data_IF_086355135405
#
_entry.id   IF_086355135405
#
_cell.length_a   1.000
_cell.length_b   1.000
_cell.length_c   1.000
_cell.angle_alpha   90.00
_cell.angle_beta   90.00
_cell.angle_gamma   90.00
#
_symmetry.space_group_name_H-M   'P 1'
#
loop_
_entity.id
_entity.type
_entity.pdbx_description
1 polymer ?
#
# COMPACT_ATOMS: atom_id res chain seq x y z
N UNK A 1 -6.26 -2.38 15.72
CA UNK A 1 -5.34 -1.90 14.50
C UNK A 1 -4.09 -2.30 14.74
N UNK A 2 -3.53 -2.82 15.45
CA UNK A 2 -2.08 -3.48 15.76
C UNK A 2 -1.95 -4.86 15.01
N UNK A 3 -2.73 -5.82 15.18
CA UNK A 3 -3.31 -6.93 14.44
C UNK A 3 -2.90 -6.86 12.92
N UNK A 4 -3.68 -5.43 12.21
CA UNK A 4 -3.97 -5.76 11.39
C UNK A 4 -2.32 -4.99 10.34
N UNK A 5 -1.92 -4.40 11.33
CA UNK A 5 -0.77 -3.83 10.89
C UNK A 5 0.23 -4.80 11.10
N UNK A 6 0.54 -5.84 11.45
CA UNK A 6 1.46 -6.86 12.31
C UNK A 6 1.06 -8.01 10.58
N UNK A 7 -0.14 -8.08 10.49
CA UNK A 7 -1.24 -8.97 8.71
C UNK A 7 0.17 -8.30 7.82
N UNK A 8 -0.36 -6.73 8.07
CA UNK A 8 0.30 -6.45 6.56
C UNK A 8 1.69 -6.34 6.58
N UNK A 9 2.82 -6.07 7.48
CA UNK A 9 3.93 -5.91 7.55
C UNK A 9 4.27 -7.72 6.92
N UNK A 10 3.65 -8.67 7.44
CA UNK A 10 4.08 -10.12 6.82
C UNK A 10 3.34 -10.28 5.31
N UNK A 11 2.72 -9.34 4.84
CA UNK A 11 1.80 -9.77 3.53
C UNK A 11 3.15 -8.98 2.68
N UNK A 12 3.61 -7.71 3.17
CA UNK A 12 4.20 -6.57 2.16
C UNK A 12 5.59 -7.36 2.22
N UNK A 13 6.47 -8.79 3.38
CA UNK A 13 7.38 -9.49 3.38
C UNK A 13 7.47 -10.34 2.52
N UNK A 14 5.84 -10.87 2.44
CA UNK A 14 6.33 -12.14 1.51
C UNK A 14 5.79 -11.81 0.25
N UNK A 15 5.50 -11.05 -0.31
CA UNK A 15 5.77 -10.46 -1.44
C UNK A 15 6.68 -9.71 -1.89
N UNK A 16 7.46 -9.08 -1.25
CA UNK A 16 8.54 -8.67 -2.03
C UNK A 16 9.99 -9.07 -0.71
N UNK A 17 10.87 -10.12 -1.55
CA UNK A 17 11.47 -10.93 -0.75
C UNK A 17 12.65 -10.40 -0.09
N UNK A 18 13.01 -10.73 1.15
CA UNK A 18 13.54 -10.15 2.03
C UNK A 18 14.52 -9.42 1.62
N UNK A 19 14.31 -7.99 1.83
CA UNK A 19 15.95 -7.13 1.32
C UNK A 19 16.34 -6.96 2.82
N UNK A 20 17.18 -7.45 3.35
CA UNK A 20 18.55 -7.44 4.23
C UNK A 20 19.07 -6.02 3.94
N UNK A 21 18.23 -5.00 4.66
CA UNK A 21 18.50 -3.83 4.81
C UNK A 21 19.45 -3.88 6.29
N UNK A 22 20.82 -4.13 6.15
CA UNK A 22 22.00 -4.04 7.54
C UNK A 22 22.25 -2.74 8.01
N UNK A 23 21.30 -1.70 7.76
CA UNK A 23 21.21 -0.27 7.97
C UNK A 23 20.48 -0.35 9.28
N UNK A 24 20.71 0.55 9.87
CA UNK A 24 19.39 1.54 11.54
C UNK A 24 18.31 1.94 10.43
N UNK A 25 17.56 1.19 9.29
CA UNK A 25 16.34 1.86 9.08
C UNK A 25 14.90 1.43 9.60
N UNK A 26 13.99 2.60 10.09
CA UNK A 26 12.97 2.54 10.47
C UNK A 26 12.48 1.14 10.42
N UNK A 27 11.75 0.56 10.97
CA UNK A 27 11.25 -1.12 10.83
C UNK A 27 9.78 -0.82 9.85
N UNK A 28 9.49 -1.75 9.43
CA UNK A 28 8.33 -2.20 7.98
C UNK A 28 7.01 -1.39 9.18
N UNK A 29 6.97 -1.75 9.99
CA UNK A 29 5.61 -1.99 10.92
C UNK A 29 6.02 -0.11 11.31
N UNK A 30 7.00 0.53 12.31
CA UNK A 30 6.91 1.56 12.13
C UNK A 30 6.63 2.63 10.87
N UNK A 31 7.31 2.01 9.55
CA UNK A 31 6.89 3.42 8.71
C UNK A 31 5.07 2.63 8.55
N UNK A 32 4.94 1.93 8.47
CA UNK A 32 3.19 1.67 8.39
C UNK A 32 2.42 2.24 9.35
N UNK A 33 3.03 2.48 10.52
CA UNK A 33 1.92 2.88 11.75
C UNK A 33 2.47 4.04 11.90
N UNK A 34 3.56 5.22 11.33
CA UNK A 34 3.79 6.51 11.03
C UNK A 34 3.04 6.73 9.81
N UNK A 35 2.68 6.33 9.23
CA UNK A 35 2.13 6.59 7.82
C UNK A 35 0.61 6.56 8.17
N UNK A 36 -0.04 5.71 8.42
CA UNK A 36 -1.55 5.88 8.93
C UNK A 36 -1.78 6.62 10.02
N UNK A 37 -0.75 6.85 10.98
CA UNK A 37 -0.96 8.47 11.90
C UNK A 37 -0.96 9.29 11.17
N UNK A 38 -0.16 9.93 10.33
CA UNK A 38 -0.05 10.96 9.67
C UNK A 38 -1.23 11.38 8.77
N UNK A 39 -1.26 10.10 7.97
CA UNK A 39 -2.29 10.90 6.64
C UNK A 39 -3.99 10.35 6.95
N UNK A 40 -4.11 10.18 8.49
CA UNK A 40 -5.27 10.40 9.78
C UNK A 40 -6.48 8.78 8.98
N UNK A 41 -5.80 7.87 8.23
CA UNK A 41 -6.14 6.50 7.79
C UNK A 41 -6.94 5.98 8.41
N UNK A 42 -8.35 5.61 8.21
CA UNK A 42 -9.76 4.96 8.56
C UNK A 42 -9.23 3.09 8.20
N UNK A 43 -9.84 2.14 9.18
CA UNK A 43 -9.43 1.04 8.83
C UNK A 43 -10.04 0.06 7.56
N UNK A 44 -11.25 1.05 6.90
CA UNK A 44 -11.48 0.48 6.09
C UNK A 44 -10.56 1.09 4.85
N UNK A 45 -10.03 2.59 4.71
CA UNK A 45 -8.89 3.00 3.58
C UNK A 45 -7.78 1.39 3.87
N UNK A 46 -6.99 0.71 4.96
CA UNK A 46 -6.28 0.02 5.26
C UNK A 46 -6.44 -0.71 4.62
N UNK A 47 -8.14 -1.53 4.82
CA UNK A 47 -8.47 -2.99 4.56
C UNK A 47 -8.15 -2.72 3.12
N UNK A 48 -8.84 -1.56 2.24
CA UNK A 48 -8.66 -1.38 1.01
C UNK A 48 -7.55 -1.30 0.34
N UNK A 49 -6.29 -0.64 1.02
CA UNK A 49 -5.17 -0.80 0.60
C UNK A 49 -4.23 -2.28 0.73
N UNK A 50 -4.79 -3.31 1.16
CA UNK A 50 -4.57 -4.24 1.67
C UNK A 50 -4.82 -5.28 0.43
N UNK A 51 -6.38 -4.98 0.62
CA UNK A 51 -6.70 -5.96 -0.67
C UNK A 51 -6.39 -5.59 -1.87
N UNK A 52 -5.90 -4.56 -2.45
CA UNK A 52 -5.63 -4.52 -3.81
C UNK A 52 -4.12 -5.59 -3.74
N UNK A 53 -3.42 -5.17 -2.97
CA UNK A 53 -1.79 -5.79 -2.52
C UNK A 53 -2.15 -7.29 -2.99
N UNK A 54 -3.47 -7.43 -2.55
CA UNK A 54 -3.34 -9.22 -2.37
C UNK A 54 -4.12 -9.62 -3.66
N UNK A 55 -4.75 -8.89 -4.26
CA UNK A 55 -5.56 -9.24 -5.39
C UNK A 55 -4.77 -9.43 -6.64
N UNK A 56 -4.00 -8.41 -6.60
CA UNK A 56 -3.36 -8.21 -7.61
C UNK A 56 -1.84 -9.04 -7.35
N UNK A 57 -1.50 -9.74 -5.85
CA UNK A 57 -0.30 -10.51 -5.56
C UNK A 57 0.49 -10.92 -6.66
N UNK A 58 -0.06 -12.12 -7.68
CA UNK A 58 0.56 -12.53 -8.58
C UNK A 58 1.26 -11.69 -9.73
N UNK A 59 0.29 -10.35 -9.81
CA UNK A 59 1.17 -9.34 -11.26
C UNK A 59 2.21 -8.74 -10.05
N UNK A 60 2.04 -8.43 -9.38
CA UNK A 60 3.13 -7.37 -8.25
C UNK A 60 4.14 -8.47 -8.01
N UNK A 61 4.21 -10.22 -7.57
CA UNK A 61 4.88 -11.05 -8.03
C UNK A 61 5.78 -10.61 -8.97
N UNK A 62 5.23 -10.86 -10.19
CA UNK A 62 5.43 -11.62 -11.29
C UNK A 62 6.58 -10.08 -11.99
N UNK A 63 6.25 -8.87 -11.78
CA UNK A 63 6.58 -7.52 -12.35
C UNK A 63 7.67 -7.07 -11.10
N UNK A 64 8.07 -7.41 -9.65
CA UNK A 64 9.12 -7.80 -8.81
C UNK A 64 10.45 -8.20 -9.89
N UNK A 65 9.80 -9.70 -9.96
CA UNK A 65 11.08 -10.15 -10.80
C UNK A 65 11.84 -9.70 -12.19
N UNK A 66 11.05 -9.18 -12.93
CA UNK A 66 10.58 -8.64 -14.32
C UNK A 66 11.26 -7.26 -14.87
N UNK A 67 10.78 -6.53 -13.79
CA UNK A 67 11.51 -5.06 -13.81
C UNK A 67 12.36 -4.89 -13.76
N UNK A 68 13.01 -3.44 -13.67
CA UNK A 68 14.05 -2.82 -13.02
C UNK A 68 13.57 -1.51 -12.36
N UNK A 69 12.35 -1.36 -12.55
CA UNK A 69 11.57 -0.12 -11.56
C UNK A 69 11.86 -0.25 -10.25
N UNK A 70 12.35 0.73 -9.62
CA UNK A 70 13.08 1.16 -8.10
C UNK A 70 11.87 1.08 -7.18
N UNK A 71 10.98 1.68 -8.35
CA UNK A 71 9.50 2.13 -7.32
C UNK A 71 8.44 0.39 -6.71
N UNK A 72 8.48 -0.22 -7.82
CA UNK A 72 7.73 -1.50 -7.77
C UNK A 72 8.90 -2.24 -6.70
N UNK A 73 9.79 -2.54 -6.80
CA UNK A 73 11.17 -3.51 -5.54
C UNK A 73 10.96 -2.93 -4.73
N UNK A 74 10.32 -1.89 -4.23
CA UNK A 74 10.17 -1.57 -3.06
C UNK A 74 8.68 -1.26 -2.44
N UNK A 75 8.26 -2.88 -1.10
CA UNK A 75 7.20 -2.77 -1.13
C UNK A 75 6.74 -1.62 0.17
N UNK A 76 7.39 -1.09 0.59
CA UNK A 76 6.86 0.02 1.34
C UNK A 76 6.55 1.26 0.49
N UNK A 77 7.15 1.07 -0.91
CA UNK A 77 6.68 2.46 -2.07
C UNK A 77 5.12 1.69 -2.63
N UNK A 78 5.12 0.68 -2.88
CA UNK A 78 3.96 -0.17 -3.52
C UNK A 78 2.66 -0.08 -2.65
N UNK A 79 3.19 -0.58 -0.89
CA UNK A 79 1.96 -0.41 -0.36
C UNK A 79 1.36 1.91 -0.15
N UNK A 80 2.60 2.63 -0.03
CA UNK A 80 2.35 4.10 0.04
C UNK A 80 0.97 4.51 -1.25
N UNK A 81 1.51 3.62 -2.15
CA UNK A 81 1.14 4.04 -3.68
C UNK A 81 -0.52 3.01 -3.15
N UNK A 82 -0.72 2.18 -2.86
CA UNK A 82 -2.15 1.20 -2.59
C UNK A 82 -2.77 1.84 -1.92
N UNK A 83 -2.01 2.60 -0.99
CA UNK A 83 -2.72 3.22 0.51
C UNK A 83 -3.21 4.33 0.22
N UNK A 84 -2.77 5.36 -1.06
CA UNK A 84 -3.22 6.57 -1.33
C UNK A 84 -4.14 6.65 -2.62
N UNK A 85 -4.42 5.04 -3.22
CA UNK A 85 -5.67 5.02 -4.05
C UNK A 85 -6.48 4.85 -3.17
N UNK A 86 -6.82 3.49 -2.67
CA UNK A 86 -7.73 3.15 -1.72
C UNK A 86 -8.45 4.57 -0.77
N UNK A 87 -7.19 5.65 -0.63
CA UNK A 87 -7.98 7.06 0.43
C UNK A 87 -8.51 7.28 -0.80
N UNK A 88 -7.95 7.83 -1.87
CA UNK A 88 -8.76 8.25 -3.05
C UNK A 88 -10.25 7.38 -3.63
N UNK A 89 -10.08 6.70 -3.70
CA UNK A 89 -11.41 5.74 -4.11
C UNK A 89 -12.72 5.72 -3.10
N UNK A 90 -12.12 5.93 -1.21
CA UNK A 90 -13.39 5.64 -0.40
C UNK A 90 -13.83 6.91 -0.19
N UNK A 91 -13.08 7.79 -0.37
CA UNK A 91 -13.12 9.33 0.18
C UNK A 91 -13.50 10.43 -0.60
N UNK A 92 -14.77 11.18 -0.73
CA UNK A 92 -14.89 12.36 -1.46
C UNK A 92 -13.85 13.54 -1.56
N UNK A 93 -13.45 13.50 -0.37
CA UNK A 93 -12.35 14.72 -0.17
C UNK A 93 -11.04 13.79 0.01
N UNK A 94 -10.03 14.17 -0.60
CA UNK A 94 -9.09 12.92 -0.73
C UNK A 94 -7.59 13.97 -0.46
N UNK A 95 -6.43 13.99 0.00
CA UNK A 95 -5.47 14.60 -0.19
C UNK A 95 -4.40 14.51 -1.69
N UNK A 96 -4.78 15.59 -1.93
CA UNK A 96 -3.94 15.78 -3.21
C UNK A 96 -2.51 15.15 -3.42
N UNK A 97 -1.49 14.89 -4.33
CA UNK A 97 -0.76 14.55 -4.33
C UNK A 97 0.85 15.71 -3.55
N UNK A 98 0.30 16.46 -3.58
CA UNK A 98 1.24 17.76 -3.11
C UNK A 98 0.83 17.66 -1.12
N UNK A 99 0.24 17.30 -0.57
CA UNK A 99 -0.18 16.72 0.45
C UNK A 99 0.32 15.30 0.91
N UNK A 100 0.18 14.15 0.23
CA UNK A 100 1.11 13.38 0.09
C UNK A 100 2.53 12.98 0.58
N UNK A 101 3.36 14.21 -0.54
CA UNK A 101 4.57 14.42 -0.55
C UNK A 101 5.13 14.81 0.55
N UNK A 102 4.33 15.97 1.31
CA UNK A 102 4.46 16.49 2.81
C UNK A 102 4.60 15.60 3.98
N UNK A 103 3.54 14.22 3.77
CA UNK A 103 3.18 13.60 5.00
C UNK A 103 4.18 12.80 4.72
N UNK A 104 5.14 12.01 3.63
CA UNK A 104 6.31 11.09 2.99
C UNK A 104 7.34 11.59 3.16
N UNK A 105 7.30 13.12 3.17
CA UNK A 105 8.83 13.73 2.74
C UNK A 105 10.01 13.42 1.75
N UNK A 106 8.59 13.19 0.52
CA UNK A 106 9.14 12.16 -0.78
C UNK A 106 9.05 13.94 -1.54
N UNK A 107 9.40 13.37 -2.71
CA UNK A 107 9.52 14.51 -3.51
C UNK A 107 7.58 14.41 -4.66
N UNK A 108 7.19 15.66 -4.63
CA UNK A 108 5.79 15.54 -5.47
C UNK A 108 5.96 14.90 -6.86
N UNK A 109 7.25 14.78 -7.60
CA UNK A 109 7.09 13.47 -8.76
C UNK A 109 7.33 12.44 -8.63
N UNK A 110 8.31 12.05 -7.17
CA UNK A 110 8.19 10.88 -6.79
C UNK A 110 6.84 10.18 -6.60
N UNK A 111 5.78 11.01 -5.68
CA UNK A 111 4.64 10.28 -5.20
C UNK A 111 3.83 10.26 -6.51
N UNK A 112 3.64 11.14 -7.76
CA UNK A 112 3.29 11.02 -8.73
C UNK A 112 3.61 9.48 -9.63
N UNK A 113 4.73 9.23 -9.68
CA UNK A 113 5.59 8.49 -10.18
C UNK A 113 5.10 7.22 -9.13
N UNK A 114 5.09 6.73 -8.43
CA UNK A 114 4.63 5.94 -7.21
C UNK A 114 3.28 5.26 -7.68
N UNK A 115 2.40 6.60 -7.58
CA UNK A 115 0.72 6.63 -8.08
C UNK A 115 1.04 5.80 -9.59
N UNK A 116 1.50 6.50 -10.28
CA UNK A 116 1.09 6.25 -11.56
C UNK A 116 1.66 4.52 -12.08
N UNK A 117 2.77 4.22 -11.51
CA UNK A 117 3.10 2.94 -11.53
C UNK A 117 2.53 1.61 -10.96
N UNK A 118 2.13 2.26 -9.38
CA UNK A 118 1.11 1.05 -9.27
C UNK A 118 -0.03 0.74 -9.61
N UNK A 119 -0.77 2.02 -10.56
CA UNK A 119 -2.03 1.80 -11.08
C UNK A 119 -2.08 1.16 -12.50
N UNK A 120 -0.74 1.53 -13.21
CA UNK A 120 -0.29 0.20 -14.68
C UNK A 120 -0.16 -0.73 -14.02
N UNK A 121 0.36 -1.51 -12.66
CA UNK A 121 1.09 -2.63 -12.19
C UNK A 121 -0.52 -3.32 -11.98
N UNK A 122 -1.56 -2.49 -11.73
CA UNK A 122 -3.24 -3.39 -11.16
C UNK A 122 -3.73 -3.38 -12.76
N UNK A 123 -3.22 -2.89 -13.81
CA UNK A 123 -4.01 -1.98 -14.87
C UNK A 123 -5.26 -1.63 -14.36
N UNK A 124 -5.38 -0.28 -13.71
CA UNK A 124 -6.64 0.62 -13.38
C UNK A 124 -7.78 -0.05 -12.67
N UNK A 125 -7.27 -1.22 -12.04
CA UNK A 125 -8.28 -2.43 -11.33
C UNK A 125 -8.33 -1.87 -10.16
N UNK A 126 -9.54 -1.12 -10.10
CA UNK A 126 -9.50 -0.26 -8.55
C UNK A 126 -10.87 -0.48 -8.28
N UNK A 127 -11.88 -1.46 -9.16
CA UNK A 127 -13.12 -1.17 -8.60
C UNK A 127 -13.26 -2.61 -7.64
N UNK A 128 -13.84 -2.48 -6.36
CA UNK A 128 -14.09 -3.34 -5.60
C UNK A 128 -15.57 -3.39 -5.48
N UNK A 129 -16.19 -4.77 -5.80
CA UNK A 129 -17.67 -4.85 -5.23
C UNK A 129 -17.64 -5.40 -3.61
N UNK A 130 -18.82 -3.96 -3.08
CA UNK A 130 -19.06 -4.46 -1.75
C UNK A 130 -19.11 -5.72 -0.91
N UNK A 131 -19.77 -6.42 -1.68
CA UNK A 131 -20.02 -7.94 -0.89
C UNK A 131 -18.53 -8.85 -0.83
N UNK A 132 -17.38 -8.19 -2.05
CA UNK A 132 -16.31 -9.04 -1.94
C UNK A 132 -15.66 -8.07 -0.70
N UNK A 133 -15.61 -7.05 -0.64
CA UNK A 133 -14.71 -6.31 0.37
C UNK A 133 -15.24 -6.56 1.64
N UNK A 134 -16.46 -6.64 1.76
CA UNK A 134 -17.29 -7.29 3.28
C UNK A 134 -16.53 -8.76 3.80
N UNK A 135 -16.50 -9.52 2.55
CA UNK A 135 -15.89 -10.90 3.29
C UNK A 135 -13.99 -10.58 3.42
N UNK A 136 -13.40 -9.61 2.89
CA UNK A 136 -12.48 -9.46 2.78
C UNK A 136 -12.02 -8.96 4.16
N UNK A 137 -13.14 -8.15 4.70
CA UNK A 137 -12.89 -7.05 5.70
C UNK A 137 -12.74 -8.20 7.00
N UNK A 138 -14.10 -8.96 7.00
CA UNK A 138 -14.12 -10.23 8.10
C UNK A 138 -13.39 -11.37 7.50
N UNK A 139 -12.65 -11.58 6.82
CA UNK A 139 -11.29 -12.79 7.34
C UNK A 139 -10.11 -11.60 7.58
N UNK A 140 -9.83 -10.55 7.22
CA UNK A 140 -8.44 -9.49 7.66
C UNK A 140 -8.94 -9.33 9.41
N UNK A 141 -9.94 -9.42 9.47
CA UNK A 141 -10.61 -9.10 11.34
C UNK A 141 -10.64 -9.84 11.59
N UNK A 142 -11.07 -11.52 11.59
CA UNK A 142 -10.76 -12.42 12.35
C UNK A 142 -12.11 -12.51 12.65
N UNK A 143 -13.78 -12.90 12.38
CA UNK A 143 -14.70 -13.19 12.98
C UNK A 143 -14.98 -15.21 12.89
#
# INVERSE_FOLDING_TARGET
>A
MSLLIQRSVKMIESLWLPYTTTTKIISTSSYIHELLKRSKTTCSVFQLALYYLFHNRKRIQQAVKTTMNPYIKCGRRMFLASLMIASKYLNDKTFKNKVWAEITLLKVQEINQIETCFLKLINYDIYVNPIIFEKWSQLLCGQ
#
